data_IF_817833125714
#
_entry.id   IF_817833125714
#
_cell.length_a   1.000
_cell.length_b   1.000
_cell.length_c   1.000
_cell.angle_alpha   90.00
_cell.angle_beta   90.00
_cell.angle_gamma   90.00
#
_symmetry.space_group_name_H-M   'P 1'
#
loop_
_entity.id
_entity.type
_entity.pdbx_description
1 polymer ?
#
# COMPACT_ATOMS: atom_id res chain seq x y z
N UNK A 1 28.62 -13.81 -9.61
CA UNK A 1 28.68 -12.79 -9.85
C UNK A 1 27.59 -11.81 -10.32
N UNK A 2 27.83 -10.94 -8.86
CA UNK A 2 28.81 -10.05 -8.33
C UNK A 2 27.58 -8.50 -8.83
N UNK A 3 26.83 -8.57 -7.74
CA UNK A 3 26.48 -7.06 -7.63
C UNK A 3 26.93 -5.79 -8.21
N UNK A 4 26.05 -5.88 -9.01
CA UNK A 4 26.18 -4.31 -10.17
C UNK A 4 25.84 -2.81 -9.38
N UNK A 5 26.73 -2.34 -9.14
CA UNK A 5 26.81 -1.17 -8.32
C UNK A 5 26.40 0.04 -9.29
N UNK A 6 24.87 0.24 -9.30
CA UNK A 6 24.23 0.76 -10.36
C UNK A 6 24.12 2.43 -9.90
N UNK A 7 25.34 2.89 -8.97
CA UNK A 7 25.01 4.55 -8.76
C UNK A 7 26.06 5.63 -9.25
N UNK A 8 26.05 4.93 -10.80
CA UNK A 8 27.01 5.81 -11.35
C UNK A 8 26.71 5.55 -13.02
N UNK A 9 26.38 4.80 -13.49
CA UNK A 9 25.95 4.62 -14.77
C UNK A 9 25.03 5.97 -15.32
N UNK A 10 25.32 6.76 -16.18
CA UNK A 10 24.25 7.29 -16.59
C UNK A 10 22.96 6.83 -17.94
N UNK A 11 22.28 7.40 -17.59
CA UNK A 11 21.12 6.53 -18.44
C UNK A 11 21.15 6.45 -19.62
N UNK A 12 21.43 5.59 -20.73
CA UNK A 12 21.96 5.54 -21.74
C UNK A 12 20.13 6.45 -22.67
N UNK A 13 20.54 7.20 -23.56
CA UNK A 13 19.32 8.17 -24.13
C UNK A 13 18.61 7.32 -24.84
N UNK A 14 18.19 5.96 -25.08
CA UNK A 14 17.49 4.90 -25.69
C UNK A 14 16.47 4.51 -23.88
N UNK A 15 17.07 4.87 -22.80
CA UNK A 15 16.38 4.95 -21.67
C UNK A 15 15.54 5.79 -20.99
N UNK A 16 16.37 7.10 -21.34
CA UNK A 16 15.39 8.39 -20.96
C UNK A 16 14.37 8.40 -22.07
N UNK A 17 14.74 8.36 -23.43
CA UNK A 17 13.07 8.13 -24.56
C UNK A 17 12.30 7.31 -24.01
N UNK A 18 12.30 6.07 -23.72
CA UNK A 18 11.63 4.88 -23.39
C UNK A 18 10.99 5.71 -22.14
N UNK A 19 11.28 6.24 -20.86
CA UNK A 19 11.16 7.11 -19.87
C UNK A 19 10.28 8.14 -20.30
N UNK A 20 10.88 8.90 -21.05
CA UNK A 20 9.92 9.77 -21.41
C UNK A 20 8.57 9.79 -21.98
N UNK A 21 8.53 8.78 -23.12
CA UNK A 21 7.56 8.30 -23.59
C UNK A 21 6.40 7.35 -22.51
N UNK A 22 6.98 6.62 -21.78
CA UNK A 22 5.93 6.37 -20.94
C UNK A 22 4.79 7.51 -19.68
N UNK A 23 6.07 8.75 -19.52
CA UNK A 23 5.51 9.61 -18.79
C UNK A 23 4.64 10.88 -19.56
N UNK A 24 4.93 10.92 -21.18
CA UNK A 24 4.03 10.99 -22.03
C UNK A 24 2.54 10.48 -22.13
N UNK A 25 2.70 8.84 -22.14
CA UNK A 25 1.04 8.60 -22.14
C UNK A 25 0.55 8.59 -20.81
N UNK A 26 1.38 8.48 -19.95
CA UNK A 26 0.42 8.27 -18.10
C UNK A 26 -0.07 9.89 -18.30
N UNK A 27 0.74 10.56 -19.02
CA UNK A 27 -0.27 12.52 -18.89
C UNK A 27 -1.42 12.41 -19.39
N UNK A 28 -1.23 11.73 -20.88
CA UNK A 28 -2.11 11.74 -21.85
C UNK A 28 -3.43 10.65 -21.20
N UNK A 29 -3.08 9.73 -20.30
CA UNK A 29 -4.16 8.60 -19.59
C UNK A 29 -4.97 9.69 -18.13
N UNK A 30 -4.34 10.85 -17.81
CA UNK A 30 -4.74 12.03 -16.82
C UNK A 30 -4.67 10.85 -15.60
N UNK A 31 -3.30 9.99 -15.62
CA UNK A 31 -2.88 9.78 -14.18
C UNK A 31 -2.06 10.23 -13.32
N UNK A 32 -1.92 10.49 -12.93
CA UNK A 32 -0.35 11.56 -12.07
C UNK A 32 0.90 10.50 -12.16
N UNK A 33 1.06 11.77 -13.34
CA UNK A 33 2.69 11.15 -13.95
C UNK A 33 3.78 11.49 -12.49
N UNK A 34 3.45 11.23 -11.22
CA UNK A 34 4.46 11.68 -10.47
C UNK A 34 4.26 10.17 -9.62
N UNK A 35 4.71 8.85 -10.01
CA UNK A 35 4.51 7.99 -8.91
C UNK A 35 5.20 8.22 -7.51
N UNK A 36 3.65 8.55 -6.55
CA UNK A 36 3.77 8.58 -5.18
C UNK A 36 5.29 8.13 -4.75
N UNK A 37 6.17 8.83 -4.24
CA UNK A 37 7.28 8.19 -3.89
C UNK A 37 6.95 7.38 -2.49
N UNK A 38 8.08 6.28 -2.40
CA UNK A 38 7.74 5.28 -1.51
C UNK A 38 7.60 5.43 -0.45
N UNK A 39 7.96 6.93 0.34
CA UNK A 39 7.87 7.44 1.27
C UNK A 39 5.84 7.73 1.50
N UNK A 40 5.96 8.34 0.53
CA UNK A 40 4.18 8.47 -0.09
C UNK A 40 3.61 7.62 0.49
N UNK A 41 3.83 6.72 -0.25
CA UNK A 41 2.90 4.77 -0.01
C UNK A 41 2.72 4.45 1.62
N UNK A 42 4.26 4.71 2.09
CA UNK A 42 4.28 4.43 3.45
C UNK A 42 3.22 5.13 4.26
N UNK A 43 3.57 6.65 4.34
CA UNK A 43 2.58 7.39 4.96
C UNK A 43 0.93 6.99 4.44
N UNK A 44 0.47 6.67 3.50
CA UNK A 44 -1.08 6.42 3.52
C UNK A 44 -1.32 5.28 3.98
N UNK A 45 -0.41 4.16 3.98
CA UNK A 45 -0.74 2.92 5.13
C UNK A 45 -1.02 2.98 5.99
N UNK A 46 -1.87 2.47 6.28
CA UNK A 46 -3.13 2.24 7.65
C UNK A 46 -2.11 1.06 8.25
N UNK A 47 -2.22 2.31 9.80
CA UNK A 47 -1.16 1.62 10.77
C UNK A 47 -1.78 0.32 11.33
N UNK A 48 -3.08 -0.08 11.32
CA UNK A 48 -3.69 -1.24 11.72
C UNK A 48 -4.38 -2.53 10.23
N UNK A 49 -3.75 -3.17 10.80
CA UNK A 49 -4.64 -4.50 9.63
C UNK A 49 -5.99 -4.46 9.40
N UNK A 50 -6.81 -4.63 8.44
CA UNK A 50 -7.93 -4.90 8.48
C UNK A 50 -8.55 -6.64 9.33
N UNK A 51 -7.53 -7.54 9.71
CA UNK A 51 -7.72 -8.45 10.50
C UNK A 51 -7.30 -7.93 11.88
N UNK A 52 -6.75 -7.12 12.39
CA UNK A 52 -6.64 -6.61 13.69
C UNK A 52 -8.19 -6.11 13.83
N UNK A 53 -8.86 -5.10 13.30
CA UNK A 53 -10.08 -4.46 13.42
C UNK A 53 -11.18 -5.54 13.53
N UNK A 54 -11.09 -6.98 12.62
CA UNK A 54 -12.42 -7.71 12.64
C UNK A 54 -11.80 -8.21 14.04
N UNK A 55 -10.62 -8.52 14.89
CA UNK A 55 -10.58 -9.31 16.47
C UNK A 55 -11.13 -8.38 17.31
N UNK A 56 -10.70 -7.25 17.01
CA UNK A 56 -11.52 -5.92 17.99
C UNK A 56 -13.01 -6.09 17.95
N UNK A 57 -13.46 -5.84 16.97
CA UNK A 57 -14.85 -6.34 16.61
C UNK A 57 -15.60 -7.35 17.41
N UNK A 58 -14.59 -8.83 16.81
CA UNK A 58 -15.05 -9.80 17.22
C UNK A 58 -15.12 -10.03 18.69
N UNK A 59 -14.29 -9.38 19.23
CA UNK A 59 -14.16 -9.05 20.91
C UNK A 59 -15.26 -8.35 21.66
N UNK A 60 -15.76 -7.37 21.04
CA UNK A 60 -16.71 -6.44 21.26
C UNK A 60 -17.93 -7.30 21.53
N UNK A 61 -18.49 -7.65 20.02
CA UNK A 61 -19.73 -8.43 19.71
C UNK A 61 -19.93 -9.73 20.57
N UNK A 62 -18.69 -10.45 20.73
CA UNK A 62 -18.62 -11.43 21.16
C UNK A 62 -18.75 -11.46 22.91
N UNK A 63 -18.41 -10.62 23.83
CA UNK A 63 -18.50 -10.54 25.00
C UNK A 63 -19.75 -9.82 25.11
N UNK A 64 -20.58 -9.18 24.13
CA UNK A 64 -21.82 -8.62 24.11
C UNK A 64 -22.64 -10.33 24.23
N UNK A 65 -22.37 -10.90 23.12
CA UNK A 65 -23.29 -12.36 22.45
C UNK A 65 -22.98 -13.04 24.04
N UNK A 66 -22.04 -13.35 24.51
CA UNK A 66 -21.36 -13.66 25.71
C UNK A 66 -22.57 -13.42 27.21
N UNK A 67 -22.46 -12.72 26.94
CA UNK A 67 -23.35 -11.62 27.93
C UNK A 67 -24.67 -11.87 28.08
N UNK A 68 -25.72 -11.78 26.37
CA UNK A 68 -26.63 -12.13 26.83
C UNK A 68 -27.22 -13.43 26.86
N UNK A 69 -26.11 -14.64 26.43
CA UNK A 69 -26.43 -15.85 26.36
C UNK A 69 -26.54 -16.06 28.31
N UNK A 70 -25.59 -15.79 28.77
CA UNK A 70 -25.76 -15.83 30.38
C UNK A 70 -26.63 -15.17 31.04
N UNK A 71 -27.39 -13.67 30.40
CA UNK A 71 -28.84 -13.37 30.65
C UNK A 71 -29.95 -14.14 30.60
N UNK A 72 -29.73 -15.33 29.40
CA UNK A 72 -31.08 -15.68 29.22
C UNK A 72 -30.97 -17.70 29.77
N UNK A 73 -29.76 -17.59 29.88
CA UNK A 73 -29.15 -19.37 30.39
C UNK A 73 -29.21 -19.06 31.81
N UNK A 74 -28.57 -18.41 32.55
CA UNK A 74 -27.90 -18.32 34.18
C UNK A 74 -28.59 -17.10 34.99
#
# INVERSE_FOLDING_TARGET
MTSTNKHLLQPTEFELRKRNEKFAKDVKEGKKATHASRADKLAHRSPISVWALGIVLFVVFGGVVFELLKLVFL
#
